data_IF_064896306378
#
_entry.id   IF_064896306378
#
_cell.length_a   1.000
_cell.length_b   1.000
_cell.length_c   1.000
_cell.angle_alpha   90.00
_cell.angle_beta   90.00
_cell.angle_gamma   90.00
#
_symmetry.space_group_name_H-M   'P 1'
#
loop_
_entity.id
_entity.type
_entity.pdbx_description
1 polymer ?
#
# COMPACT_ATOMS: atom_id res chain seq x y z
N UNK A 1 -10.93 14.04 2.48
CA UNK A 1 -11.50 13.05 1.91
C UNK A 1 -10.46 12.94 0.59
N UNK A 2 -9.67 11.93 0.62
CA UNK A 2 -8.78 11.89 -0.60
C UNK A 2 -8.93 11.81 -1.73
N UNK A 3 -7.83 13.31 -2.54
CA UNK A 3 -8.07 13.54 -3.99
C UNK A 3 -7.41 12.90 -4.68
N UNK A 4 -7.74 12.58 -5.95
CA UNK A 4 -6.55 12.18 -6.96
C UNK A 4 -6.35 13.21 -8.16
N UNK A 5 -5.04 13.15 -8.57
CA UNK A 5 -4.74 13.75 -8.90
C UNK A 5 -4.50 13.11 -10.50
N UNK A 6 -4.94 13.46 -11.77
CA UNK A 6 -4.87 13.28 -13.06
C UNK A 6 -6.08 12.16 -13.02
N UNK A 7 -5.76 10.94 -12.15
CA UNK A 7 -6.85 9.69 -11.92
C UNK A 7 -6.97 9.06 -11.11
N UNK A 8 -8.02 8.07 -10.86
CA UNK A 8 -8.30 7.09 -9.38
C UNK A 8 -7.17 5.67 -10.06
N UNK A 9 -6.34 5.34 -8.83
CA UNK A 9 -5.97 4.29 -8.50
C UNK A 9 -6.69 3.00 -8.78
N UNK A 10 -6.26 1.60 -8.99
CA UNK A 10 -7.62 0.68 -8.79
C UNK A 10 -7.27 0.17 -7.70
N UNK A 11 -8.26 0.18 -6.86
CA UNK A 11 -8.52 -0.87 -5.86
C UNK A 11 -8.55 -2.01 -5.87
N UNK A 12 -8.40 -2.60 -4.20
CA UNK A 12 -7.51 -2.40 -3.37
C UNK A 12 -6.31 -1.86 -4.02
N UNK A 13 -5.76 -0.86 -2.98
CA UNK A 13 -4.37 -0.48 -2.93
C UNK A 13 -3.56 -0.81 -1.37
N UNK A 14 -1.95 -0.82 -1.14
CA UNK A 14 -1.26 -0.69 -0.28
C UNK A 14 -0.80 0.56 -0.28
N UNK A 15 -0.89 0.67 1.20
CA UNK A 15 -0.20 2.49 1.59
C UNK A 15 0.91 1.87 2.19
N UNK A 16 2.43 2.59 2.31
CA UNK A 16 3.04 2.72 3.27
C UNK A 16 2.55 3.99 4.18
N UNK A 17 2.95 3.40 5.59
CA UNK A 17 2.58 4.58 6.60
C UNK A 17 3.81 4.38 7.32
N UNK A 18 3.66 5.70 8.27
CA UNK A 18 5.20 5.33 9.33
C UNK A 18 5.60 4.37 9.92
N UNK A 19 4.38 3.64 10.44
CA UNK A 19 4.23 2.43 11.18
C UNK A 19 4.51 0.67 10.67
N UNK A 20 4.09 0.84 9.41
CA UNK A 20 3.56 -0.62 8.18
C UNK A 20 3.01 -0.59 7.28
N UNK A 21 3.60 -1.35 5.94
CA UNK A 21 2.28 -0.96 4.48
C UNK A 21 0.57 -1.44 5.33
N UNK A 22 -0.14 -1.04 4.89
CA UNK A 22 -1.67 -1.01 5.01
C UNK A 22 -2.49 -1.58 4.03
N UNK A 23 -3.45 -2.15 4.32
CA UNK A 23 -4.12 -2.53 3.12
C UNK A 23 -5.46 -1.35 2.81
N UNK A 24 -6.02 -0.65 1.82
CA UNK A 24 -6.73 -0.27 1.50
C UNK A 24 -7.72 -0.22 0.82
N UNK A 25 -9.14 -0.73 0.82
CA UNK A 25 -9.95 -1.02 0.08
C UNK A 25 -11.13 -0.04 -0.92
N UNK A 26 -10.37 1.32 -0.31
CA UNK A 26 -11.18 2.26 -0.74
C UNK A 26 -10.56 3.53 -0.23
N UNK A 27 -10.38 5.43 -0.78
CA UNK A 27 -10.22 6.38 0.03
C UNK A 27 -10.49 6.68 1.08
N UNK A 28 -11.50 6.49 1.83
CA UNK A 28 -11.95 6.18 3.24
C UNK A 28 -11.07 5.88 3.85
N UNK A 29 -11.07 4.40 3.98
CA UNK A 29 -9.85 4.02 4.66
C UNK A 29 -8.12 4.92 4.77
N UNK A 30 -7.66 5.18 3.75
CA UNK A 30 -6.59 6.49 3.70
C UNK A 30 -7.48 7.26 4.36
N UNK A 31 -8.09 8.23 4.29
CA UNK A 31 -8.82 9.35 4.95
C UNK A 31 -8.88 9.22 6.37
N UNK A 32 -9.01 7.62 6.90
CA UNK A 32 -8.97 7.46 8.19
C UNK A 32 -7.71 7.56 9.11
N UNK A 33 -7.21 7.00 7.88
CA UNK A 33 -5.28 7.06 8.38
C UNK A 33 -4.49 8.20 8.63
N UNK A 34 -5.06 9.28 7.84
CA UNK A 34 -4.85 10.64 7.84
C UNK A 34 -4.83 11.05 9.24
N UNK A 35 -6.19 10.94 9.91
CA UNK A 35 -6.36 11.60 10.74
C UNK A 35 -6.08 10.80 12.09
N UNK A 36 -5.26 9.91 11.81
CA UNK A 36 -4.61 8.79 12.88
C UNK A 36 -3.34 9.33 13.34
N UNK A 37 -2.87 10.05 12.29
CA UNK A 37 -1.13 10.37 12.20
C UNK A 37 -0.20 9.41 11.57
N UNK A 38 -1.20 8.66 11.06
CA UNK A 38 0.02 7.60 10.35
C UNK A 38 0.74 8.09 8.74
N UNK A 39 0.90 9.43 9.02
CA UNK A 39 1.89 9.86 7.62
C UNK A 39 2.53 11.01 8.01
N UNK A 40 3.38 11.31 9.28
CA UNK A 40 3.76 12.37 9.65
C UNK A 40 5.55 12.15 9.32
N UNK A 41 6.20 11.30 8.94
CA UNK A 41 7.67 11.13 8.86
C UNK A 41 8.27 11.21 7.42
N UNK A 42 7.49 11.52 6.84
CA UNK A 42 7.95 11.63 5.37
C UNK A 42 6.74 12.78 4.49
N UNK A 43 7.54 13.41 3.86
CA UNK A 43 6.60 14.31 2.77
C UNK A 43 5.56 13.14 1.89
N UNK A 44 6.06 11.95 1.04
CA UNK A 44 5.38 11.65 0.60
C UNK A 44 5.61 9.80 0.61
N UNK A 45 4.45 9.07 0.60
CA UNK A 45 4.58 7.85 1.00
C UNK A 45 4.20 6.59 -0.41
N UNK A 46 4.48 5.77 -0.52
CA UNK A 46 4.39 4.58 -1.63
C UNK A 46 3.43 4.15 -1.31
N UNK A 47 2.05 4.18 -2.57
CA UNK A 47 1.36 3.90 -2.41
C UNK A 47 1.13 3.00 -4.22
N UNK A 48 0.45 1.61 -3.44
CA UNK A 48 0.77 0.19 -4.84
C UNK A 48 -0.60 -0.24 -5.35
N UNK A 49 -1.25 0.06 -6.11
CA UNK A 49 -2.98 -0.11 -7.07
C UNK A 49 -2.27 -1.83 -6.78
N UNK A 50 -3.98 -2.43 -7.21
CA UNK A 50 -4.35 -3.72 -7.56
C UNK A 50 -3.36 -3.76 -8.98
N UNK A 51 -3.45 -3.53 -9.58
CA UNK A 51 -2.65 -3.89 -11.12
C UNK A 51 -0.62 -3.71 -10.75
N UNK A 52 -0.31 -3.09 -9.84
CA UNK A 52 1.18 -3.16 -9.27
C UNK A 52 1.58 -1.84 -10.05
N UNK A 53 0.85 -0.79 -10.18
CA UNK A 53 0.87 0.48 -10.78
C UNK A 53 1.42 1.16 -9.80
N UNK A 54 2.62 1.84 -9.83
CA UNK A 54 3.38 2.71 -8.36
C UNK A 54 2.72 4.26 -8.14
N UNK A 55 2.66 4.53 -7.24
CA UNK A 55 1.53 6.11 -7.14
C UNK A 55 2.41 6.29 -5.76
N UNK A 56 2.62 7.75 -5.39
CA UNK A 56 2.49 8.46 -4.34
C UNK A 56 1.24 9.47 -3.55
N UNK A 57 1.13 9.18 -2.45
CA UNK A 57 0.40 9.71 -1.66
C UNK A 57 1.18 10.88 -0.62
N UNK A 58 0.69 11.96 -0.45
CA UNK A 58 1.04 13.77 -0.24
C UNK A 58 0.06 13.69 0.69
N UNK A 59 0.33 13.43 2.17
CA UNK A 59 -0.50 13.93 3.11
C UNK A 59 -1.06 15.28 3.21
N UNK A 60 0.19 16.53 3.12
CA UNK A 60 0.05 17.79 2.92
C UNK A 60 -1.11 18.04 2.22
N UNK A 61 -1.85 17.45 1.56
CA UNK A 61 -2.43 17.76 0.48
C UNK A 61 -3.46 16.73 0.29
N UNK A 62 -3.54 15.58 1.01
CA UNK A 62 -4.38 14.63 1.14
C UNK A 62 -4.72 14.06 -0.53
N UNK A 63 -3.91 14.24 -1.28
CA UNK A 63 -3.66 13.73 -2.76
C UNK A 63 -2.90 12.70 -2.81
N UNK A 64 -3.61 11.55 -3.84
CA UNK A 64 -2.80 10.28 -4.55
C UNK A 64 -2.13 10.94 -5.70
N UNK A 65 -1.33 10.74 -6.41
CA UNK A 65 -0.62 11.15 -7.71
C UNK A 65 -0.47 9.79 -8.32
N UNK A 66 -0.53 9.43 -9.25
CA UNK A 66 0.39 8.21 -10.40
C UNK A 66 2.10 8.88 -10.59
N UNK A 67 1.85 10.14 -10.03
CA UNK A 67 3.49 10.84 -10.68
C UNK A 67 4.68 10.22 -9.28
N UNK A 68 5.33 8.89 -9.48
CA UNK A 68 6.04 8.43 -9.07
C UNK A 68 7.65 8.04 -9.33
N UNK A 69 8.26 7.83 -9.05
CA UNK A 69 10.03 7.12 -9.65
C UNK A 69 9.76 5.25 -9.65
N UNK A 70 9.23 4.85 -8.32
CA UNK A 70 8.73 3.64 -9.02
C UNK A 70 7.50 2.98 -9.35
N UNK A 71 7.26 3.56 -10.52
CA UNK A 71 5.87 3.09 -11.59
C UNK A 71 5.25 1.58 -11.60
N UNK A 72 6.17 0.80 -11.74
CA UNK A 72 5.74 -0.59 -12.08
C UNK A 72 6.40 -1.70 -10.40
N UNK A 73 5.86 -2.46 -10.20
CA UNK A 73 5.79 -2.94 -8.97
C UNK A 73 5.93 -4.11 -9.25
N UNK A 74 6.98 -5.50 -8.91
CA UNK A 74 6.81 -6.94 -9.19
C UNK A 74 6.13 -7.30 -8.05
N UNK A 75 5.60 -8.53 -8.21
CA UNK A 75 5.03 -9.36 -6.83
C UNK A 75 6.03 -9.85 -5.99
N UNK A 76 7.18 -9.71 -6.14
CA UNK A 76 8.15 -10.15 -5.42
C UNK A 76 8.73 -9.10 -4.71
N UNK A 77 8.85 -7.56 -5.07
CA UNK A 77 9.23 -6.61 -4.69
C UNK A 77 7.63 -6.08 -4.13
N UNK A 78 6.48 -6.46 -4.22
CA UNK A 78 5.11 -5.90 -3.37
C UNK A 78 5.31 -6.78 -1.71
N UNK A 79 5.72 -8.30 -2.21
CA UNK A 79 5.66 -9.06 -1.13
C UNK A 79 6.95 -8.50 0.05
N UNK A 80 8.01 -8.63 -0.89
CA UNK A 80 9.12 -7.87 0.07
C UNK A 80 9.11 -6.46 0.83
N UNK A 81 8.05 -5.54 -0.01
CA UNK A 81 8.20 -3.75 0.94
C UNK A 81 6.40 -4.34 2.06
N UNK A 82 5.60 -5.20 2.21
CA UNK A 82 4.80 -5.55 3.04
C UNK A 82 5.64 -6.29 4.35
N UNK A 83 6.66 -7.36 3.90
CA UNK A 83 6.63 -8.38 5.06
C UNK A 83 7.97 -7.41 5.50
N UNK A 84 8.90 -6.74 5.01
CA UNK A 84 9.83 -5.31 6.00
C UNK A 84 9.47 -4.46 6.34
N UNK A 85 8.38 -3.86 6.28
CA UNK A 85 7.59 -2.83 6.86
C UNK A 85 6.68 -3.96 8.65
N UNK A 86 6.78 -5.65 8.60
CA UNK A 86 6.12 -5.96 9.73
C UNK A 86 7.09 -6.07 10.66
N UNK A 87 9.23 -5.60 9.84
CA UNK A 87 9.79 -5.73 10.92
C UNK A 87 10.46 -4.90 11.94
N UNK A 88 9.86 -3.81 12.35
CA UNK A 88 9.41 -2.46 12.58
C UNK A 88 8.55 -3.24 14.00
N UNK A 89 7.01 -3.66 13.75
CA UNK A 89 6.09 -3.63 14.52
C UNK A 89 6.49 -4.84 15.73
N UNK A 90 7.91 -6.14 15.34
CA UNK A 90 8.07 -6.74 15.93
C UNK A 90 7.29 -8.11 15.86
N UNK A 91 6.05 -8.32 15.02
CA UNK A 91 5.09 -9.25 14.49
C UNK A 91 6.08 -10.11 13.35
N UNK A 92 5.63 -11.60 13.89
CA UNK A 92 6.25 -12.84 13.01
C UNK A 92 5.27 -13.26 12.20
N UNK A 93 4.14 -12.17 11.95
CA UNK A 93 3.01 -12.94 11.16
C UNK A 93 3.55 -12.00 9.34
N UNK A 94 4.49 -12.60 8.79
CA UNK A 94 4.51 -12.42 7.66
C UNK A 94 3.82 -12.96 6.38
N UNK A 95 3.44 -12.30 5.58
CA UNK A 95 2.70 -12.82 4.85
C UNK A 95 3.70 -13.99 3.31
N UNK A 96 3.15 -14.71 3.09
CA UNK A 96 4.31 -16.28 2.70
C UNK A 96 3.38 -16.27 1.38
N UNK A 97 3.60 -16.34 0.29
CA UNK A 97 2.60 -16.81 -0.62
C UNK A 97 3.06 -17.95 -1.13
N UNK A 98 2.23 -18.72 -1.87
CA UNK A 98 2.92 -20.26 -2.22
C UNK A 98 3.39 -19.27 -3.53
N UNK A 99 2.77 -19.96 -4.75
CA UNK A 99 3.47 -19.95 -5.59
C UNK A 99 3.41 -18.64 -6.26
N UNK A 100 4.29 -17.39 -6.67
CA UNK A 100 4.17 -16.47 -6.86
C UNK A 100 3.91 -16.27 -8.63
N UNK A 101 4.27 -17.44 -9.19
CA UNK A 101 4.44 -17.60 -10.72
C UNK A 101 2.61 -18.05 -11.14
N UNK A 102 2.43 -18.84 -10.24
CA UNK A 102 0.85 -19.35 -10.20
C UNK A 102 -0.08 -18.22 -10.32
N UNK A 103 0.19 -17.01 -9.23
CA UNK A 103 -1.12 -15.74 -8.81
C UNK A 103 -0.67 -15.01 -10.04
N UNK A 104 -2.18 -14.00 -9.86
CA UNK A 104 -2.19 -13.09 -10.52
C UNK A 104 -1.33 -11.83 -9.66
N UNK A 105 -1.14 -10.62 -10.22
CA UNK A 105 -0.16 -9.44 -9.38
C UNK A 105 -1.84 -9.14 -8.65
N UNK A 106 -2.65 -8.75 -9.15
CA UNK A 106 -4.34 -8.78 -8.55
C UNK A 106 -4.69 -9.38 -7.13
N UNK A 107 -4.05 -10.33 -7.67
CA UNK A 107 -4.80 -11.97 -6.70
C UNK A 107 -3.39 -11.26 -5.28
N UNK A 108 -2.20 -11.32 -5.68
CA UNK A 108 -1.23 -10.51 -4.50
C UNK A 108 -1.56 -9.52 -3.71
N UNK A 109 -1.76 -8.28 -4.18
CA UNK A 109 -2.18 -7.37 -3.23
C UNK A 109 -3.63 -7.71 -2.85
N UNK A 110 -4.64 -8.42 -2.98
CA UNK A 110 -5.75 -8.45 -2.46
C UNK A 110 -5.68 -9.35 -1.07
N UNK A 111 -4.61 -10.41 -1.20
CA UNK A 111 -4.12 -11.50 -0.62
C UNK A 111 -3.62 -10.56 1.01
N UNK A 112 -2.97 -9.99 0.51
CA UNK A 112 -1.72 -8.91 1.62
C UNK A 112 -2.77 -8.01 2.27
N UNK A 113 -3.89 -7.43 1.57
CA UNK A 113 -4.90 -6.36 1.96
C UNK A 113 -5.32 -7.30 3.21
N UNK A 114 -6.04 -8.89 2.60
CA UNK A 114 -6.74 -9.61 3.38
C UNK A 114 -6.02 -9.92 5.12
N UNK A 115 -4.53 -10.25 4.44
CA UNK A 115 -3.70 -10.74 5.23
C UNK A 115 -3.80 -9.29 6.47
N UNK A 116 -3.21 -8.21 6.62
CA UNK A 116 -3.41 -7.06 6.47
C UNK A 116 -4.21 -6.78 8.16
N UNK A 117 -5.42 -6.57 7.65
CA UNK A 117 -6.74 -7.12 8.01
C UNK A 117 -7.24 -7.61 9.64
N UNK A 118 -6.32 -8.87 9.72
CA UNK A 118 -5.89 -9.54 10.69
C UNK A 118 -4.93 -9.50 11.31
N UNK A 119 -4.49 -8.39 11.18
CA UNK A 119 -2.88 -8.22 12.07
C UNK A 119 -3.29 -7.06 13.52
#
# INVERSE_FOLDING_TARGET
MIQYLFRKPKYPVLIETDERVMGARSGERISRLCKQSSFAAKESYIVIDSSGEGWSFFPAHEVISPLTTQKRWTKAKIVELFNASLAGTGSDARYKPGSLSSRRLEQIVREIVEHESKL
#
